data_IF_278255818748
#
_entry.id   IF_278255818748
#
_cell.length_a   1.000
_cell.length_b   1.000
_cell.length_c   1.000
_cell.angle_alpha   90.00
_cell.angle_beta   90.00
_cell.angle_gamma   90.00
#
_symmetry.space_group_name_H-M   'P 1'
#
loop_
_entity.id
_entity.type
_entity.pdbx_description
1 polymer ?
#
# COMPACT_ATOMS: atom_id res chain seq x y z
N UNK A 1 -2.62 2.43 23.97
CA UNK A 1 -1.32 3.37 23.91
C UNK A 1 -0.49 2.52 23.80
N UNK A 2 0.70 2.61 22.85
CA UNK A 2 2.04 1.94 22.57
C UNK A 2 3.06 2.12 23.57
N UNK A 3 3.36 1.29 24.35
CA UNK A 3 4.45 1.59 25.03
C UNK A 3 5.87 2.56 24.70
N UNK A 4 6.30 3.24 25.52
CA UNK A 4 7.23 4.01 24.87
C UNK A 4 8.66 2.90 24.80
N UNK A 5 9.47 3.59 24.40
CA UNK A 5 10.74 2.60 23.96
C UNK A 5 11.17 2.35 25.49
N UNK A 6 11.42 3.13 26.01
CA UNK A 6 12.28 2.93 27.90
C UNK A 6 10.86 2.11 28.16
N UNK A 7 9.63 1.85 28.11
CA UNK A 7 8.97 1.08 28.78
C UNK A 7 9.29 -0.60 28.20
N UNK A 8 9.25 -0.21 27.12
CA UNK A 8 9.94 -1.74 26.30
C UNK A 8 10.90 -1.88 26.76
N UNK A 9 11.84 -1.36 27.11
CA UNK A 9 13.41 -1.57 27.50
C UNK A 9 13.35 -1.98 29.21
N UNK A 10 12.46 -0.74 30.08
CA UNK A 10 12.72 -1.57 31.63
C UNK A 10 11.82 -3.05 31.30
N UNK A 11 10.73 -3.16 30.67
CA UNK A 11 10.17 -4.24 30.67
C UNK A 11 11.03 -5.41 30.29
N UNK A 12 11.69 -5.58 29.51
CA UNK A 12 12.62 -6.75 28.95
C UNK A 12 13.65 -6.27 29.74
N UNK A 13 14.14 -5.72 30.62
CA UNK A 13 15.47 -6.38 31.82
C UNK A 13 14.38 -6.79 32.53
N UNK A 14 13.47 -6.61 32.77
CA UNK A 14 12.50 -7.29 34.42
C UNK A 14 12.64 -8.62 33.69
N UNK A 15 12.24 -9.01 32.20
CA UNK A 15 11.95 -10.66 31.83
C UNK A 15 13.28 -11.49 31.36
N UNK A 16 14.21 -10.24 31.03
CA UNK A 16 14.97 -11.59 30.49
C UNK A 16 16.23 -12.31 31.32
N UNK A 17 16.28 -11.68 32.44
CA UNK A 17 17.18 -12.40 33.84
C UNK A 17 16.29 -13.75 33.94
N UNK A 18 15.16 -14.04 33.71
CA UNK A 18 14.22 -15.18 34.29
C UNK A 18 14.08 -16.38 32.94
N UNK A 19 15.18 -15.74 31.90
CA UNK A 19 15.28 -16.63 31.07
C UNK A 19 16.60 -17.11 30.47
N UNK A 20 16.52 -18.59 30.49
CA UNK A 20 17.94 -20.04 30.42
C UNK A 20 18.87 -18.90 29.07
N UNK A 21 20.14 -18.88 29.47
CA UNK A 21 21.12 -17.86 28.66
C UNK A 21 21.41 -18.05 27.57
N UNK A 22 21.22 -19.55 27.53
CA UNK A 22 21.23 -20.54 26.50
C UNK A 22 19.95 -20.15 25.02
N UNK A 23 19.01 -19.14 25.52
CA UNK A 23 18.40 -19.08 25.04
C UNK A 23 18.09 -17.99 24.22
N UNK A 24 17.65 -18.14 22.94
CA UNK A 24 17.74 -16.91 22.11
C UNK A 24 16.58 -15.63 22.30
N UNK A 25 16.26 -14.14 22.82
CA UNK A 25 15.38 -13.66 23.20
C UNK A 25 14.53 -13.32 21.81
N UNK A 26 13.88 -14.05 21.56
CA UNK A 26 13.22 -13.07 19.95
C UNK A 26 12.00 -11.98 20.82
N UNK A 27 12.21 -10.59 20.32
CA UNK A 27 11.30 -9.28 20.85
C UNK A 27 10.82 -8.83 19.96
N UNK A 28 9.63 -8.38 20.04
CA UNK A 28 9.07 -7.42 19.27
C UNK A 28 8.63 -6.42 19.55
N UNK A 29 8.40 -4.77 18.55
CA UNK A 29 8.20 -3.65 18.91
C UNK A 29 9.38 -3.00 19.66
N UNK A 30 10.69 -3.49 19.67
CA UNK A 30 11.65 -2.79 19.82
C UNK A 30 12.64 -2.53 18.71
N UNK A 31 13.08 -1.49 18.90
CA UNK A 31 14.16 -1.12 17.77
C UNK A 31 15.62 -1.54 17.81
N UNK A 32 16.32 -1.63 16.70
CA UNK A 32 17.13 -2.29 16.71
C UNK A 32 18.56 -1.47 17.95
N UNK A 33 18.57 -0.13 18.22
CA UNK A 33 18.83 0.56 19.40
C UNK A 33 19.04 -0.30 20.30
N UNK A 34 17.47 -0.72 21.00
CA UNK A 34 16.89 -1.65 22.32
C UNK A 34 17.65 -2.70 22.37
N UNK A 35 17.84 -3.45 21.00
CA UNK A 35 18.65 -4.46 21.03
C UNK A 35 19.88 -4.45 21.29
N UNK A 36 20.54 -3.55 20.72
CA UNK A 36 21.89 -3.38 20.83
C UNK A 36 22.54 -2.92 21.96
N UNK A 37 21.34 -2.49 22.97
CA UNK A 37 21.73 -1.99 24.26
C UNK A 37 21.73 -3.10 24.90
N UNK A 38 20.37 -4.31 24.88
CA UNK A 38 20.57 -4.99 26.07
C UNK A 38 21.32 -6.33 25.47
N UNK A 39 21.82 -6.50 24.00
CA UNK A 39 22.93 -7.81 23.92
C UNK A 39 24.33 -6.93 24.21
N UNK A 40 24.33 -5.31 24.70
CA UNK A 40 25.62 -5.00 25.30
C UNK A 40 25.59 -4.97 27.08
N UNK A 41 24.59 -4.99 27.70
CA UNK A 41 24.17 -5.72 28.81
C UNK A 41 24.46 -6.70 29.24
N UNK A 42 24.21 -7.79 28.10
CA UNK A 42 24.22 -9.33 28.58
C UNK A 42 24.92 -9.77 27.23
N UNK A 43 26.25 -9.82 26.93
CA UNK A 43 27.14 -10.04 25.75
C UNK A 43 27.08 -11.97 25.03
N UNK A 44 26.34 -12.71 26.39
CA UNK A 44 26.41 -14.08 25.76
C UNK A 44 24.65 -14.61 25.67
N UNK A 45 23.92 -13.74 25.61
CA UNK A 45 22.47 -13.17 25.31
C UNK A 45 22.33 -13.23 23.83
N UNK A 46 21.97 -13.68 22.63
CA UNK A 46 21.20 -13.56 21.48
C UNK A 46 20.18 -12.95 21.47
N UNK A 47 19.48 -11.35 20.86
CA UNK A 47 18.54 -10.77 21.15
C UNK A 47 18.25 -10.79 19.40
N UNK A 48 16.81 -11.39 18.98
CA UNK A 48 16.60 -11.41 17.53
C UNK A 48 15.17 -10.12 17.72
N UNK A 49 15.37 -9.23 16.70
CA UNK A 49 14.45 -8.54 16.56
C UNK A 49 13.27 -8.82 15.63
N UNK A 50 12.18 -8.95 16.18
CA UNK A 50 10.59 -9.38 15.40
C UNK A 50 10.25 -8.34 14.61
N UNK A 51 10.58 -7.92 13.16
CA UNK A 51 9.87 -6.53 12.79
C UNK A 51 8.49 -7.22 11.67
N UNK A 52 7.58 -6.66 11.93
CA UNK A 52 6.59 -6.75 11.01
C UNK A 52 6.17 -5.57 9.85
N UNK A 53 5.04 -4.56 11.19
CA UNK A 53 4.73 -3.55 10.80
C UNK A 53 5.42 -2.22 10.61
N UNK A 54 6.75 -1.94 11.42
CA UNK A 54 7.63 -1.39 10.75
C UNK A 54 8.41 -1.40 9.20
N UNK A 55 9.01 -3.02 9.20
CA UNK A 55 8.83 -3.20 7.80
C UNK A 55 7.95 -2.21 6.68
N UNK A 56 6.53 -2.48 6.90
CA UNK A 56 5.66 -1.73 6.11
C UNK A 56 5.57 0.00 6.01
N UNK A 57 5.99 0.35 7.56
CA UNK A 57 6.09 2.12 7.50
C UNK A 57 7.34 2.53 7.36
N UNK A 58 8.39 1.76 6.87
CA UNK A 58 9.58 2.26 6.63
C UNK A 58 9.37 2.72 5.22
N UNK A 59 10.70 3.76 5.54
CA UNK A 59 10.75 4.22 3.98
C UNK A 59 10.12 3.89 2.50
N UNK A 60 9.27 3.88 2.06
CA UNK A 60 8.34 3.40 0.84
C UNK A 60 9.36 4.32 -0.59
N UNK A 61 10.58 4.76 -0.79
CA UNK A 61 11.21 5.48 -1.72
C UNK A 61 11.48 4.36 -2.79
N UNK A 62 11.67 2.76 -2.25
CA UNK A 62 11.72 1.71 -2.98
C UNK A 62 10.63 1.16 -3.50
N UNK A 63 9.43 1.18 -3.07
CA UNK A 63 8.51 0.79 -3.37
C UNK A 63 7.62 1.30 -4.21
N UNK A 64 6.95 0.39 -5.32
CA UNK A 64 6.06 1.55 -5.92
C UNK A 64 4.91 0.52 -6.40
N UNK A 65 3.79 0.67 -6.66
CA UNK A 65 2.28 -0.23 -6.82
C UNK A 65 1.91 0.50 -8.26
N UNK A 66 1.85 -0.08 -9.26
CA UNK A 66 1.22 -0.04 -10.62
C UNK A 66 0.34 -0.78 -10.66
N UNK A 67 -0.92 -0.25 -12.07
CA UNK A 67 -1.30 -1.28 -12.35
C UNK A 67 -1.86 -1.18 -13.87
N UNK A 68 -1.90 -2.31 -14.73
CA UNK A 68 -1.64 -1.46 -16.01
C UNK A 68 -2.71 -1.25 -16.78
N UNK A 69 -3.61 -0.53 -18.00
CA UNK A 69 -4.17 0.17 -18.85
C UNK A 69 -4.83 -1.17 -20.12
N UNK A 70 -5.53 -1.08 -19.54
CA UNK A 70 -6.39 -2.44 -20.08
C UNK A 70 -7.34 -2.05 -21.54
N UNK A 71 -7.90 -0.95 -21.81
CA UNK A 71 -8.58 -0.35 -22.50
C UNK A 71 -8.26 1.29 -22.53
N UNK A 72 -9.04 2.18 -23.22
CA UNK A 72 -9.18 3.30 -23.56
C UNK A 72 -10.21 3.40 -24.46
N UNK A 73 -11.33 4.31 -23.75
CA UNK A 73 -12.14 4.57 -24.86
C UNK A 73 -12.66 5.93 -25.01
N UNK A 74 -13.01 6.42 -26.20
CA UNK A 74 -13.56 7.96 -26.45
C UNK A 74 -15.18 8.11 -25.61
N UNK A 75 -15.47 8.80 -24.95
CA UNK A 75 -16.39 8.84 -23.83
C UNK A 75 -17.20 10.59 -24.23
N UNK A 76 -18.35 11.18 -24.51
CA UNK A 76 -18.98 12.06 -24.74
C UNK A 76 -20.09 12.31 -23.21
N UNK A 77 -20.16 13.55 -23.39
CA UNK A 77 -21.32 13.99 -21.88
C UNK A 77 -22.24 13.11 -21.92
N UNK A 78 -22.77 12.88 -21.12
CA UNK A 78 -24.33 12.40 -20.70
C UNK A 78 -24.36 11.12 -21.06
N UNK A 79 -22.70 10.25 -21.87
CA UNK A 79 -23.17 8.79 -22.04
C UNK A 79 -23.01 8.31 -20.48
N UNK A 80 -23.66 6.97 -20.30
CA UNK A 80 -23.65 5.80 -19.43
C UNK A 80 -22.90 4.93 -19.87
N UNK A 81 -22.15 4.34 -18.70
CA UNK A 81 -21.85 3.60 -18.73
C UNK A 81 -21.11 3.20 -17.58
N UNK A 82 -20.70 1.49 -17.34
CA UNK A 82 -20.42 0.82 -16.52
C UNK A 82 -21.43 -0.18 -16.33
N UNK A 83 -21.65 -0.98 -15.21
CA UNK A 83 -22.42 -2.26 -14.52
C UNK A 83 -23.98 -0.72 -13.88
N UNK A 84 -23.44 0.05 -13.70
CA UNK A 84 -24.70 0.49 -12.73
C UNK A 84 -24.96 2.06 -13.74
N UNK A 85 -24.83 1.77 -14.87
CA UNK A 85 -25.00 2.99 -15.86
C UNK A 85 -24.67 4.36 -15.19
N UNK A 86 -23.76 4.40 -15.29
CA UNK A 86 -23.35 5.71 -14.91
C UNK A 86 -22.74 7.07 -15.31
N UNK A 87 -23.49 8.10 -15.37
CA UNK A 87 -23.42 9.18 -16.46
C UNK A 87 -21.86 9.74 -16.28
N UNK A 88 -21.67 9.98 -17.85
CA UNK A 88 -20.12 10.21 -17.66
C UNK A 88 -20.27 11.88 -17.68
N UNK A 89 -19.41 12.64 -16.93
CA UNK A 89 -19.65 14.14 -16.21
C UNK A 89 -19.33 15.02 -17.78
N UNK A 90 -18.46 14.58 -18.62
CA UNK A 90 -18.17 15.54 -19.50
C UNK A 90 -17.30 14.67 -21.10
N UNK A 91 -16.97 15.16 -21.97
CA UNK A 91 -15.88 14.92 -23.11
C UNK A 91 -14.84 14.77 -22.40
N UNK A 92 -14.12 13.43 -22.76
CA UNK A 92 -13.21 12.71 -22.54
C UNK A 92 -12.75 11.23 -22.83
N UNK A 93 -11.97 10.48 -21.67
CA UNK A 93 -11.72 9.23 -21.98
C UNK A 93 -12.08 8.61 -21.04
N UNK A 94 -12.64 7.61 -20.98
CA UNK A 94 -12.51 5.87 -20.27
C UNK A 94 -11.41 5.07 -20.06
N UNK A 95 -10.74 5.11 -18.87
CA UNK A 95 -9.54 4.07 -18.98
C UNK A 95 -9.92 2.55 -18.20
N UNK A 96 -9.95 2.06 -18.40
CA UNK A 96 -9.89 0.44 -18.14
C UNK A 96 -8.86 -0.09 -17.01
N UNK A 97 -8.73 -0.09 -16.03
CA UNK A 97 -7.61 -0.39 -15.11
C UNK A 97 -7.59 -1.69 -14.62
N UNK A 98 -6.44 -2.48 -14.66
CA UNK A 98 -6.45 -3.91 -14.15
C UNK A 98 -5.95 -4.30 -12.80
N UNK A 99 -6.83 -3.43 -11.82
CA UNK A 99 -6.70 -3.56 -10.36
C UNK A 99 -8.12 -3.09 -9.95
N UNK A 100 -8.81 -4.13 -9.09
CA UNK A 100 -9.95 -4.02 -8.63
C UNK A 100 -10.12 -4.75 -7.12
N UNK A 101 -11.09 -4.94 -6.73
CA UNK A 101 -11.29 -5.58 -5.62
C UNK A 101 -10.99 -6.76 -4.53
N UNK A 102 -10.72 -7.61 -5.73
CA UNK A 102 -9.53 -8.66 -5.50
C UNK A 102 -8.20 -8.35 -5.33
N UNK A 103 -7.47 -7.37 -6.07
CA UNK A 103 -6.18 -6.57 -5.71
C UNK A 103 -6.19 -6.03 -5.00
N UNK A 104 -7.70 -5.78 -3.43
CA UNK A 104 -7.43 -4.86 -2.56
C UNK A 104 -7.53 -3.43 -2.76
N UNK A 105 -7.87 -3.09 -3.91
CA UNK A 105 -8.28 -1.99 -4.86
C UNK A 105 -9.78 -1.31 -4.08
N UNK A 106 -9.99 -0.12 -3.65
CA UNK A 106 -11.16 0.70 -3.63
C UNK A 106 -10.69 2.01 -3.05
N UNK A 107 -11.77 2.81 -3.37
CA UNK A 107 -12.13 4.52 -3.03
C UNK A 107 -11.22 4.41 -1.62
N UNK A 108 -10.74 5.73 -1.76
CA UNK A 108 -9.98 6.20 -0.81
C UNK A 108 -11.14 6.57 0.44
N UNK A 109 -10.69 7.21 2.00
CA UNK A 109 -11.64 7.22 2.59
C UNK A 109 -12.03 8.14 2.60
N UNK A 110 -11.65 9.18 1.93
CA UNK A 110 -12.62 10.24 1.62
C UNK A 110 -13.28 10.23 0.25
N UNK A 111 -13.53 9.02 -0.65
CA UNK A 111 -14.23 8.48 -1.70
C UNK A 111 -12.92 8.77 -2.84
N UNK A 112 -12.00 9.38 -3.01
CA UNK A 112 -11.22 9.45 -4.12
C UNK A 112 -10.80 8.58 -4.31
N UNK A 113 -10.41 8.37 -5.64
CA UNK A 113 -10.04 7.44 -6.70
C UNK A 113 -8.50 7.25 -5.90
N UNK A 114 -7.97 5.78 -5.89
CA UNK A 114 -6.74 5.71 -5.73
C UNK A 114 -5.45 5.46 -6.97
N UNK A 115 -6.64 6.12 -8.19
CA UNK A 115 -5.15 6.09 -9.22
C UNK A 115 -4.78 7.18 -9.44
N UNK A 116 -3.52 7.37 -10.57
CA UNK A 116 -2.81 8.64 -10.46
C UNK A 116 -1.83 8.56 -11.99
N UNK A 117 -2.07 9.52 -12.73
CA UNK A 117 -1.64 9.22 -14.17
C UNK A 117 -0.37 10.47 -14.09
N UNK A 118 0.62 10.17 -14.46
CA UNK A 118 1.67 11.95 -14.57
C UNK A 118 1.36 12.54 -13.68
N UNK A 119 1.24 12.56 -12.40
CA UNK A 119 1.15 13.15 -10.88
C UNK A 119 -0.20 13.80 -11.17
N UNK A 120 -1.46 13.30 -11.72
CA UNK A 120 -2.93 13.47 -11.84
C UNK A 120 -3.87 12.49 -11.52
N UNK A 121 -4.31 12.44 -10.53
CA UNK A 121 -5.72 11.59 -10.13
C UNK A 121 -6.63 11.70 -11.19
N UNK A 122 -6.88 10.39 -11.38
CA UNK A 122 -7.90 9.80 -12.52
C UNK A 122 -9.11 9.87 -11.74
N UNK A 123 -10.58 10.31 -12.26
CA UNK A 123 -11.60 9.85 -11.70
C UNK A 123 -12.53 8.95 -11.59
N UNK A 124 -12.71 8.44 -10.33
CA UNK A 124 -13.36 6.92 -10.73
C UNK A 124 -14.55 7.47 -11.07
N UNK A 125 -15.07 6.33 -11.80
CA UNK A 125 -16.80 6.28 -12.49
C UNK A 125 -17.62 5.57 -11.66
N UNK A 126 -17.10 4.54 -10.85
CA UNK A 126 -18.16 3.59 -9.95
C UNK A 126 -16.76 2.91 -9.15
N UNK A 127 -17.61 2.21 -8.28
CA UNK A 127 -16.78 1.56 -7.52
C UNK A 127 -15.81 0.06 -8.36
N UNK A 128 -14.97 0.18 -8.10
CA UNK A 128 -14.03 -0.65 -8.55
C UNK A 128 -14.72 -2.42 -8.84
N UNK A 129 -14.73 -2.95 -9.74
CA UNK A 129 -14.82 -4.03 -10.12
C UNK A 129 -13.86 -4.65 -9.18
N UNK A 130 -14.25 -6.29 -9.48
CA UNK A 130 -13.34 -7.67 -9.17
C UNK A 130 -12.17 -7.54 -9.33
N UNK A 131 -11.64 -7.13 -10.61
CA UNK A 131 -10.38 -7.94 -11.22
C UNK A 131 -10.01 -6.08 -11.90
N UNK A 132 -10.73 -5.25 -12.22
CA UNK A 132 -10.60 -3.56 -12.95
C UNK A 132 -11.76 -2.70 -12.05
N UNK A 133 -10.74 -1.84 -12.82
CA UNK A 133 -11.34 -0.20 -12.21
C UNK A 133 -12.03 0.83 -13.55
N UNK A 134 -12.99 1.13 -13.45
CA UNK A 134 -13.31 2.27 -14.47
C UNK A 134 -12.93 3.89 -14.14
N UNK A 135 -12.11 4.51 -14.83
CA UNK A 135 -11.93 5.73 -14.17
C UNK A 135 -11.94 6.44 -15.48
N UNK A 136 -12.55 7.50 -15.32
CA UNK A 136 -12.53 8.68 -16.13
C UNK A 136 -11.30 10.49 -16.16
N UNK A 137 -11.01 10.38 -17.45
CA UNK A 137 -9.61 11.16 -17.70
C UNK A 137 -10.45 12.54 -18.57
N UNK A 138 -10.55 13.72 -18.05
CA UNK A 138 -11.24 14.79 -19.21
C UNK A 138 -10.33 15.17 -20.25
N UNK A 139 -11.14 15.60 -21.22
CA UNK A 139 -10.52 16.21 -22.64
C UNK A 139 -9.16 17.28 -22.46
N UNK A 140 -8.44 16.81 -22.68
CA UNK A 140 -7.25 18.01 -22.28
C UNK A 140 -6.09 17.78 -21.56
N UNK A 141 -6.90 16.78 -20.50
CA UNK A 141 -5.58 15.71 -19.67
C UNK A 141 -4.66 14.99 -20.10
N UNK A 142 -3.62 14.89 -19.84
CA UNK A 142 -2.71 13.65 -20.23
C UNK A 142 -3.68 12.06 -19.59
N UNK A 143 -3.45 11.72 -20.58
CA UNK A 143 -4.50 10.37 -20.59
C UNK A 143 -3.27 8.94 -20.82
N UNK A 144 -2.99 8.24 -20.20
CA UNK A 144 -2.45 7.04 -20.41
C UNK A 144 -2.87 6.11 -21.85
N UNK A 145 -1.52 5.47 -22.27
CA UNK A 145 -2.40 4.61 -23.61
C UNK A 145 -2.89 3.35 -22.44
N UNK A 146 -3.55 1.82 -23.81
CA UNK A 146 -3.37 0.47 -23.31
C UNK A 146 -1.68 0.19 -23.22
N UNK A 147 -1.47 -0.59 -22.46
CA UNK A 147 -0.45 -1.25 -21.86
C UNK A 147 0.82 -0.13 -21.20
N UNK A 148 0.32 1.19 -20.88
CA UNK A 148 0.77 1.92 -20.14
C UNK A 148 0.09 1.52 -18.53
N UNK A 149 1.51 2.26 -17.11
CA UNK A 149 0.79 1.50 -15.95
C UNK A 149 0.27 3.11 -15.26
N UNK A 150 -0.43 2.86 -14.73
CA UNK A 150 -1.10 3.91 -13.51
C UNK A 150 -0.45 3.45 -12.12
N UNK A 151 -0.22 4.99 -11.17
CA UNK A 151 0.25 4.40 -9.85
C UNK A 151 -0.92 4.43 -9.43
N UNK A 152 -0.89 3.16 -8.31
CA UNK A 152 -1.97 2.91 -7.09
C UNK A 152 -1.64 3.74 -5.73
N UNK A 153 -2.28 4.13 -5.64
CA UNK A 153 -2.72 4.79 -4.27
C UNK A 153 -2.96 3.80 -2.84
N UNK A 154 -2.38 2.48 -2.30
CA UNK A 154 -3.05 2.11 -1.42
C UNK A 154 -2.04 2.10 -0.48
N UNK A 155 -2.46 1.58 1.11
CA UNK A 155 -1.22 0.65 1.92
C UNK A 155 -1.02 -0.61 1.36
N UNK A 156 0.53 -0.96 1.52
CA UNK A 156 0.85 -2.28 0.78
C UNK A 156 0.60 -3.33 1.13
N UNK A 157 0.04 -3.26 2.45
CA UNK A 157 -0.81 -4.37 3.58
C UNK A 157 -2.17 -4.68 3.08
N UNK A 158 -2.48 -3.93 2.15
CA UNK A 158 -4.10 -4.26 2.13
C UNK A 158 -4.28 -4.35 0.56
N UNK A 159 -3.21 -4.65 -0.28
CA UNK A 159 -3.15 -5.23 -1.66
C UNK A 159 -2.80 -6.32 -2.17
N UNK A 160 -3.12 -7.26 -2.72
CA UNK A 160 -2.51 -8.04 -3.45
C UNK A 160 -2.08 -8.05 -4.81
N UNK A 161 -0.63 -8.36 -5.10
CA UNK A 161 -0.07 -7.69 -6.51
C UNK A 161 -0.15 -9.53 -6.88
N UNK A 162 -0.64 -9.17 -8.17
CA UNK A 162 -0.41 -10.53 -9.03
C UNK A 162 0.75 -10.91 -9.42
N UNK A 163 1.89 -9.60 -9.36
CA UNK A 163 3.51 -9.88 -9.70
C UNK A 163 4.27 -8.73 -8.85
N UNK A 164 5.22 -9.47 -8.47
CA UNK A 164 6.47 -8.36 -7.71
C UNK A 164 7.70 -8.16 -8.39
N UNK A 165 8.09 -7.45 -8.82
CA UNK A 165 9.44 -7.21 -9.75
C UNK A 165 10.59 -6.98 -8.63
N UNK A 166 11.74 -7.08 -8.48
CA UNK A 166 12.78 -6.40 -7.65
C UNK A 166 13.73 -5.90 -8.82
N UNK A 167 13.54 -4.09 -8.97
CA UNK A 167 14.74 -3.54 -9.28
C UNK A 167 16.24 -3.54 -9.08
#
# INVERSE_FOLDING_TARGET
>A
TAASEAERLAELRTWIPSIPGCVTVSASHITPAIAAQLMSEDPKRAIETRMGTQLWHGTKEHFSLHAEVLAVHQCSAGETVGYRATTVPGDGRLVVIAAGTAQGVSPLPNGDSPFHFARTRMTLVEHPYMHSALTFVPEGQSCPEVGDVVDVQRPLTMVHADVVEWL
#
